data_IF_536738312383
#
_entry.id   IF_536738312383
#
_cell.length_a   1.000
_cell.length_b   1.000
_cell.length_c   1.000
_cell.angle_alpha   90.00
_cell.angle_beta   90.00
_cell.angle_gamma   90.00
#
_symmetry.space_group_name_H-M   'P 1'
#
loop_
_entity.id
_entity.type
_entity.pdbx_description
1 polymer ?
#
# COMPACT_ATOMS: atom_id res chain seq x y z
N UNK A 1 23.28 -22.76 -22.62
CA UNK A 1 21.78 -22.89 -23.33
C UNK A 1 21.51 -21.61 -24.11
N UNK A 2 21.18 -21.47 -25.16
CA UNK A 2 21.56 -20.38 -25.94
C UNK A 2 19.92 -19.32 -25.81
N UNK A 3 20.26 -18.39 -26.78
CA UNK A 3 19.19 -17.14 -26.76
C UNK A 3 17.69 -18.04 -27.16
N UNK A 4 17.79 -19.43 -28.03
CA UNK A 4 16.41 -19.38 -28.31
C UNK A 4 15.37 -19.91 -27.48
N UNK A 5 15.70 -20.29 -25.95
CA UNK A 5 15.07 -20.58 -24.94
C UNK A 5 14.57 -19.83 -24.15
N UNK A 6 14.67 -18.17 -24.20
CA UNK A 6 14.00 -17.50 -23.50
C UNK A 6 13.15 -16.77 -24.09
N UNK A 7 13.32 -16.30 -25.51
CA UNK A 7 12.88 -16.19 -26.35
C UNK A 7 11.05 -16.77 -26.30
N UNK A 8 11.07 -18.25 -25.84
CA UNK A 8 10.19 -18.81 -25.71
C UNK A 8 9.22 -18.94 -24.38
N UNK A 9 9.79 -18.54 -23.64
CA UNK A 9 9.33 -18.62 -22.38
C UNK A 9 8.52 -17.19 -21.77
N UNK A 10 9.30 -15.91 -23.00
CA UNK A 10 8.18 -15.25 -22.71
C UNK A 10 7.27 -15.10 -23.20
N UNK A 11 7.19 -15.77 -24.51
CA UNK A 11 6.21 -15.30 -25.44
C UNK A 11 5.14 -16.90 -24.52
N UNK A 12 5.49 -18.01 -23.78
CA UNK A 12 4.29 -18.50 -23.22
C UNK A 12 4.14 -17.83 -21.98
N UNK A 13 4.45 -16.81 -21.36
CA UNK A 13 3.63 -15.94 -20.09
C UNK A 13 2.86 -14.90 -21.20
N UNK A 14 3.12 -14.14 -22.35
CA UNK A 14 2.19 -13.42 -23.10
C UNK A 14 1.22 -14.01 -23.23
N UNK A 15 1.70 -14.84 -24.06
CA UNK A 15 0.11 -16.43 -24.38
C UNK A 15 -1.00 -16.87 -23.48
N UNK A 16 -0.16 -16.94 -22.11
CA UNK A 16 -0.84 -17.62 -21.57
C UNK A 16 -1.88 -16.18 -20.59
N UNK A 17 -1.00 -14.96 -20.47
CA UNK A 17 -2.35 -13.72 -20.38
C UNK A 17 -3.45 -13.52 -21.39
N UNK A 18 -2.97 -13.66 -22.43
CA UNK A 18 -3.57 -13.39 -23.73
C UNK A 18 -4.74 -14.33 -23.71
N UNK A 19 -4.57 -15.70 -23.75
CA UNK A 19 -5.54 -16.51 -23.61
C UNK A 19 -6.69 -16.22 -22.54
N UNK A 20 -6.44 -15.96 -21.31
CA UNK A 20 -6.97 -15.69 -19.48
C UNK A 20 -7.37 -14.79 -20.01
N UNK A 21 -7.75 -13.63 -20.89
CA UNK A 21 -7.89 -12.09 -20.47
C UNK A 21 -9.21 -12.08 -20.28
N UNK A 22 -9.90 -12.63 -21.24
CA UNK A 22 -11.51 -12.12 -20.62
C UNK A 22 -11.79 -12.66 -19.32
N UNK A 23 -11.32 -14.05 -18.38
CA UNK A 23 -11.34 -14.23 -17.40
C UNK A 23 -11.41 -13.36 -16.14
N UNK A 24 -9.93 -12.71 -16.91
CA UNK A 24 -8.94 -11.67 -15.68
C UNK A 24 -9.88 -10.21 -15.77
N UNK A 25 -10.40 -10.13 -16.54
CA UNK A 25 -11.30 -8.47 -17.07
C UNK A 25 -12.38 -8.71 -16.14
N UNK A 26 -13.24 -9.87 -16.58
CA UNK A 26 -14.57 -10.30 -15.51
C UNK A 26 -14.25 -10.43 -14.51
N UNK A 27 -13.04 -11.13 -13.77
CA UNK A 27 -12.72 -10.97 -12.12
C UNK A 27 -12.64 -9.43 -11.91
N UNK A 28 -11.59 -8.78 -12.59
CA UNK A 28 -11.62 -7.49 -11.97
C UNK A 28 -12.88 -6.38 -11.73
N UNK A 29 -13.62 -6.31 -13.05
CA UNK A 29 -15.35 -5.90 -13.23
C UNK A 29 -15.82 -6.31 -12.29
N UNK A 30 -16.30 -7.19 -11.49
CA UNK A 30 -16.76 -8.58 -10.54
C UNK A 30 -16.52 -7.38 -9.34
N UNK A 31 -15.03 -8.02 -8.83
CA UNK A 31 -14.51 -6.97 -7.99
C UNK A 31 -14.79 -5.46 -7.56
N UNK A 32 -15.15 -4.79 -8.88
CA UNK A 32 -15.12 -3.31 -9.17
C UNK A 32 -16.65 -3.49 -8.59
N UNK A 33 -17.63 -3.70 -8.69
CA UNK A 33 -19.43 -3.75 -9.09
C UNK A 33 -19.35 -4.66 -7.49
N UNK A 34 -18.84 -4.70 -6.78
CA UNK A 34 -19.09 -5.52 -5.38
C UNK A 34 -17.70 -4.72 -4.66
N UNK A 35 -17.86 -3.20 -4.38
CA UNK A 35 -16.34 -3.14 -3.68
C UNK A 35 -16.83 -3.29 -2.15
N UNK A 36 -16.11 -3.43 -1.58
CA UNK A 36 -15.93 -3.86 0.23
C UNK A 36 -14.65 -3.08 0.40
N UNK A 37 -14.63 -2.49 1.76
CA UNK A 37 -13.73 -1.44 2.31
C UNK A 37 -12.59 -2.51 3.07
N UNK A 38 -11.55 -1.95 3.42
CA UNK A 38 -10.54 -2.36 4.53
C UNK A 38 -11.09 -2.96 5.66
N UNK A 39 -10.05 -4.56 5.60
CA UNK A 39 -10.57 -5.70 6.51
C UNK A 39 -12.18 -6.51 6.31
N UNK A 40 -12.84 -6.10 5.29
CA UNK A 40 -14.03 -6.28 4.91
C UNK A 40 -14.38 -7.00 3.50
N UNK A 41 -13.10 -7.04 2.79
CA UNK A 41 -13.00 -7.62 1.28
C UNK A 41 -12.94 -8.91 1.09
N UNK A 42 -14.07 -9.84 1.50
CA UNK A 42 -13.80 -11.21 1.28
C UNK A 42 -14.77 -11.64 0.20
N UNK A 43 -15.45 -10.73 -0.51
CA UNK A 43 -15.38 -11.57 -1.58
C UNK A 43 -14.29 -11.25 -2.98
N UNK A 44 -13.66 -10.34 -2.88
CA UNK A 44 -12.44 -9.58 -3.65
C UNK A 44 -11.29 -11.12 -2.98
N UNK A 45 -10.94 -11.04 -2.22
CA UNK A 45 -10.05 -12.08 -1.35
C UNK A 45 -10.19 -13.49 -2.01
N UNK A 46 -11.33 -13.48 -1.80
CA UNK A 46 -11.84 -14.95 -2.10
C UNK A 46 -11.53 -15.17 -3.46
N UNK A 47 -12.35 -14.39 -4.29
CA UNK A 47 -12.61 -14.66 -5.95
C UNK A 47 -10.86 -14.17 -6.19
N UNK A 48 -9.90 -13.82 -5.98
CA UNK A 48 -8.37 -13.73 -6.54
C UNK A 48 -7.94 -15.12 -5.71
N UNK A 49 -7.92 -15.59 -4.43
CA UNK A 49 -7.28 -16.54 -4.01
C UNK A 49 -8.02 -18.04 -4.61
N UNK A 50 -9.29 -18.04 -5.44
CA UNK A 50 -9.55 -19.33 -5.98
C UNK A 50 -9.15 -19.30 -7.25
N UNK A 51 -8.79 -17.84 -8.07
CA UNK A 51 -8.12 -18.25 -9.15
C UNK A 51 -6.87 -18.59 -9.19
N UNK A 52 -5.92 -18.08 -7.96
CA UNK A 52 -5.03 -18.98 -7.48
C UNK A 52 -4.75 -20.55 -7.67
N UNK A 53 -5.75 -20.92 -6.84
CA UNK A 53 -6.48 -22.38 -6.05
C UNK A 53 -6.29 -22.99 -7.27
N UNK A 54 -6.86 -22.70 -8.38
CA UNK A 54 -7.16 -23.20 -9.62
C UNK A 54 -6.05 -23.37 -10.43
N UNK A 55 -5.30 -22.44 -10.55
CA UNK A 55 -4.22 -22.35 -11.12
C UNK A 55 -2.78 -23.26 -10.30
N UNK A 56 -3.18 -24.02 -9.27
CA UNK A 56 -2.54 -25.02 -8.31
C UNK A 56 -1.39 -24.09 -7.85
N UNK A 57 -1.37 -23.22 -7.25
CA UNK A 57 -0.77 -22.54 -6.04
C UNK A 57 -1.76 -22.75 -4.85
N UNK A 58 -1.09 -22.98 -3.66
CA UNK A 58 -0.91 -23.72 -2.27
C UNK A 58 -1.75 -22.07 -1.23
N UNK A 59 -2.41 -22.10 -1.10
CA UNK A 59 -3.48 -21.28 -0.35
C UNK A 59 -3.17 -21.48 1.22
N UNK A 60 -2.97 -19.96 1.76
CA UNK A 60 -2.93 -19.84 3.44
C UNK A 60 -3.75 -18.64 3.31
N UNK A 61 -4.83 -18.42 4.41
CA UNK A 61 -5.29 -17.63 4.79
C UNK A 61 -5.29 -17.02 6.52
N UNK A 62 -6.30 -15.75 6.43
CA UNK A 62 -6.36 -15.63 7.82
C UNK A 62 -4.67 -15.35 8.07
N UNK A 63 -3.71 -13.85 7.42
CA UNK A 63 -2.42 -13.75 7.54
C UNK A 63 -2.41 -12.52 8.72
N UNK A 64 -1.30 -12.54 9.51
CA UNK A 64 -1.14 -11.84 10.16
C UNK A 64 -1.96 -11.05 11.38
N UNK A 65 -2.99 -11.63 11.66
CA UNK A 65 -4.56 -10.74 11.72
C UNK A 65 -5.12 -10.43 10.92
N UNK A 66 -5.16 -10.38 9.79
CA UNK A 66 -6.26 -10.12 8.64
C UNK A 66 -6.84 -11.20 8.33
N UNK A 67 -8.19 -11.11 8.50
CA UNK A 67 -9.04 -12.43 7.94
C UNK A 67 -9.45 -12.46 6.08
N UNK A 68 -9.23 -11.08 6.07
CA UNK A 68 -9.33 -11.13 4.04
C UNK A 68 -7.73 -10.98 3.58
N UNK A 69 -6.82 -11.21 4.50
CA UNK A 69 -5.22 -11.55 3.59
C UNK A 69 -5.22 -13.04 3.16
N UNK A 70 -4.44 -13.25 2.66
CA UNK A 70 -4.13 -14.71 2.19
C UNK A 70 -2.52 -14.57 1.26
N UNK A 71 -1.98 -15.97 1.55
CA UNK A 71 -0.66 -16.15 0.98
C UNK A 71 -0.68 -17.05 -0.44
N UNK A 72 -0.59 -17.57 -1.14
CA UNK A 72 -0.28 -17.65 -2.50
C UNK A 72 1.02 -18.44 -2.98
N UNK A 73 1.68 -19.58 -2.82
CA UNK A 73 2.88 -20.02 -3.46
C UNK A 73 2.82 -21.22 -4.57
N UNK A 74 3.79 -21.00 -5.25
CA UNK A 74 3.90 -22.40 -6.29
C UNK A 74 5.32 -22.42 -6.61
N UNK A 75 5.76 -23.18 -6.71
CA UNK A 75 7.12 -23.49 -6.60
C UNK A 75 7.29 -24.71 -7.39
N UNK A 76 8.31 -24.88 -7.88
CA UNK A 76 8.85 -25.94 -9.55
C UNK A 76 9.66 -27.04 -8.50
N UNK A 77 9.90 -27.04 -7.36
CA UNK A 77 10.99 -27.63 -6.28
C UNK A 77 12.61 -28.08 -7.10
N UNK A 78 12.38 -26.73 -7.78
CA UNK A 78 13.86 -26.71 -8.22
C UNK A 78 14.94 -25.13 -7.73
N UNK A 79 16.51 -24.57 -7.71
CA UNK A 79 16.58 -24.06 -7.09
C UNK A 79 15.96 -22.68 -8.21
N UNK A 80 16.08 -21.53 -7.21
CA UNK A 80 16.02 -19.96 -8.22
C UNK A 80 15.11 -19.69 -7.06
N UNK A 81 15.24 -17.72 -7.62
CA UNK A 81 14.46 -17.16 -6.43
C UNK A 81 13.27 -17.14 -6.33
N UNK A 82 12.43 -16.61 -5.13
CA UNK A 82 11.53 -16.63 -4.74
C UNK A 82 10.80 -15.43 -5.36
N UNK A 83 9.92 -15.12 -5.88
CA UNK A 83 9.88 -13.22 -6.68
C UNK A 83 8.28 -13.43 -6.34
N UNK A 84 7.59 -12.38 -5.66
CA UNK A 84 6.54 -11.53 -4.60
C UNK A 84 5.64 -11.03 -5.95
N UNK A 85 4.14 -10.91 -6.09
CA UNK A 85 3.61 -10.31 -6.42
C UNK A 85 1.88 -9.35 -5.39
N UNK A 86 2.58 -8.46 -5.10
CA UNK A 86 1.62 -8.03 -3.97
C UNK A 86 0.24 -7.38 -4.16
N UNK A 87 -1.13 -7.90 -3.93
CA UNK A 87 -2.34 -8.03 -5.06
C UNK A 87 -3.18 -7.35 -3.72
N UNK A 88 -3.60 -6.02 -3.60
CA UNK A 88 -4.35 -5.18 -3.43
C UNK A 88 -6.02 -4.77 -4.03
N UNK A 89 -6.95 -5.58 -3.21
CA UNK A 89 -8.19 -4.97 -3.22
C UNK A 89 -9.57 -4.23 -2.37
N UNK A 90 -9.26 -3.53 -1.61
CA UNK A 90 -9.83 -2.78 -0.75
C UNK A 90 -10.40 -1.68 -1.46
N UNK A 91 -11.82 -1.67 -1.06
CA UNK A 91 -12.11 -0.03 -1.63
C UNK A 91 -12.34 1.02 -0.86
N UNK A 92 -12.82 2.15 -1.24
CA UNK A 92 -12.71 3.54 -0.36
C UNK A 92 -14.25 3.51 -0.26
N UNK A 93 -14.71 4.21 1.16
CA UNK A 93 -15.54 4.25 1.87
C UNK A 93 -16.93 5.43 1.32
N UNK A 94 -18.07 4.62 0.67
CA UNK A 94 -18.89 5.52 -0.28
C UNK A 94 -18.45 5.98 -1.37
N UNK A 95 -17.47 5.48 -2.12
CA UNK A 95 -16.57 6.11 -3.55
C UNK A 95 -16.23 4.83 -4.16
N UNK A 96 -16.06 3.34 -3.55
CA UNK A 96 -16.27 2.43 -4.39
C UNK A 96 -14.26 2.35 -4.80
N UNK A 97 -14.08 1.18 -5.87
CA UNK A 97 -12.68 1.25 -6.19
C UNK A 97 -12.35 2.27 -7.19
N UNK A 98 -12.38 3.72 -6.13
CA UNK A 98 -11.85 4.71 -7.14
C UNK A 98 -10.10 4.95 -6.72
N UNK A 99 -9.38 4.03 -6.03
CA UNK A 99 -8.66 3.71 -6.54
C UNK A 99 -7.46 2.77 -7.28
N UNK A 100 -8.70 2.35 -8.05
CA UNK A 100 -8.56 1.07 -8.78
C UNK A 100 -8.04 -0.06 -8.22
N UNK A 101 -8.30 -0.39 -6.95
CA UNK A 101 -7.62 -1.76 -6.72
C UNK A 101 -8.12 -3.01 -7.12
N UNK A 102 -9.24 -2.87 -7.64
CA UNK A 102 -10.07 -3.92 -8.45
C UNK A 102 -8.68 -4.50 -9.84
N UNK A 103 -8.11 -3.67 -10.43
CA UNK A 103 -7.07 -4.02 -11.04
C UNK A 103 -5.89 -4.88 -10.46
N UNK A 104 -5.37 -3.51 -9.37
CA UNK A 104 -4.22 -4.08 -8.92
C UNK A 104 -4.08 -5.65 -8.59
N UNK A 105 -5.43 -5.98 -7.72
CA UNK A 105 -5.17 -7.69 -7.28
C UNK A 105 -5.11 -8.10 -8.16
N UNK A 106 -6.18 -8.23 -9.46
CA UNK A 106 -6.11 -8.70 -10.72
C UNK A 106 -5.16 -8.97 -11.29
N UNK A 107 -4.45 -7.73 -11.59
CA UNK A 107 -2.80 -7.84 -12.49
C UNK A 107 -1.72 -8.82 -11.65
N UNK A 108 -2.07 -8.53 -10.19
CA UNK A 108 -0.78 -9.59 -9.62
C UNK A 108 -1.04 -11.07 -9.57
N UNK A 109 -2.12 -11.19 -9.79
CA UNK A 109 -2.74 -12.51 -9.83
C UNK A 109 -2.42 -13.27 -11.08
N UNK A 110 -3.05 -12.67 -12.60
CA UNK A 110 -2.77 -13.05 -13.45
C UNK A 110 -0.74 -13.33 -14.01
N UNK A 111 -0.64 -12.05 -13.59
CA UNK A 111 0.84 -12.21 -13.23
C UNK A 111 1.54 -13.39 -12.82
N UNK A 112 1.00 -14.02 -11.65
CA UNK A 112 1.79 -14.94 -10.96
C UNK A 112 1.21 -15.89 -12.13
N UNK A 113 0.21 -16.51 -12.02
CA UNK A 113 -0.31 -16.96 -12.49
C UNK A 113 0.54 -17.66 -14.34
N UNK A 114 0.85 -16.32 -14.62
CA UNK A 114 1.39 -16.41 -16.11
C UNK A 114 2.68 -16.98 -15.86
N UNK A 115 3.10 -16.40 -15.16
CA UNK A 115 5.16 -17.13 -14.99
C UNK A 115 5.05 -18.19 -13.76
N UNK A 116 3.95 -18.43 -13.27
CA UNK A 116 4.52 -20.17 -12.68
C UNK A 116 3.71 -21.28 -13.77
N UNK A 117 3.52 -21.04 -15.17
CA UNK A 117 3.59 -21.82 -15.86
C UNK A 117 5.27 -22.40 -16.71
N UNK A 118 6.42 -21.39 -16.21
CA UNK A 118 6.94 -21.56 -16.80
C UNK A 118 8.03 -21.96 -15.63
N UNK A 119 8.09 -21.81 -14.34
CA UNK A 119 8.40 -22.82 -13.55
C UNK A 119 9.60 -23.57 -13.58
N UNK A 120 8.69 -24.74 -14.70
CA UNK A 120 9.17 -26.11 -14.68
C UNK A 120 10.80 -25.88 -15.31
N UNK A 121 10.95 -24.98 -16.09
CA UNK A 121 12.28 -24.58 -16.89
C UNK A 121 13.00 -23.81 -16.65
N UNK A 122 12.31 -22.51 -15.37
CA UNK A 122 13.32 -21.29 -14.99
C UNK A 122 13.37 -21.80 -13.57
N UNK A 123 12.99 -22.56 -12.92
CA UNK A 123 13.11 -22.92 -11.10
C UNK A 123 12.23 -21.87 -10.34
N UNK A 124 12.55 -21.78 -9.33
CA UNK A 124 12.30 -21.00 -8.33
C UNK A 124 11.14 -20.80 -7.93
N UNK A 125 10.63 -20.05 -7.38
CA UNK A 125 8.92 -19.58 -7.02
C UNK A 125 8.15 -18.78 -7.18
N UNK A 126 7.19 -18.48 -7.14
CA UNK A 126 6.09 -17.59 -7.06
C UNK A 126 5.11 -17.71 -5.82
N UNK A 127 5.02 -16.40 -5.34
CA UNK A 127 4.51 -16.33 -4.64
C UNK A 127 3.18 -14.65 -4.67
N UNK A 128 2.06 -14.92 -4.36
CA UNK A 128 0.86 -13.80 -4.06
C UNK A 128 0.82 -13.55 -2.74
N UNK A 129 0.99 -12.07 -2.52
CA UNK A 129 0.33 -12.06 -1.30
C UNK A 129 -1.11 -11.17 -1.40
N UNK A 130 -2.10 -11.35 -1.01
CA UNK A 130 -3.11 -10.80 -0.81
C UNK A 130 -3.29 -10.00 0.09
N UNK A 131 -3.14 -8.19 -0.11
CA UNK A 131 -3.01 -7.35 1.18
C UNK A 131 -3.81 -6.37 1.05
N UNK A 132 -5.29 -6.87 2.09
CA UNK A 132 -5.96 -6.11 2.48
C UNK A 132 -5.38 -4.66 2.81
N UNK A 133 -6.95 -3.75 3.38
CA UNK A 133 -6.73 -2.51 3.49
C UNK A 133 -5.84 -1.80 3.46
N UNK A 134 -5.02 -1.31 1.93
CA UNK A 134 -4.15 -0.34 2.21
C UNK A 134 -4.67 1.21 1.96
N UNK A 135 -5.74 1.15 1.76
CA UNK A 135 -6.12 2.56 2.19
C UNK A 135 -6.52 3.14 3.67
N UNK A 136 -6.05 1.87 4.41
CA UNK A 136 -6.10 1.84 5.85
C UNK A 136 -7.48 1.67 6.58
N UNK A 137 -7.10 2.78 8.13
CA UNK A 137 -8.80 2.69 8.34
C UNK A 137 -8.22 1.52 9.81
N UNK A 138 -9.10 1.34 10.88
CA UNK A 138 -8.73 0.25 11.82
C UNK A 138 -7.73 -1.28 11.40
N UNK A 139 -6.80 -1.62 12.21
CA UNK A 139 -5.80 -2.25 11.91
C UNK A 139 -5.70 -2.08 10.37
N UNK A 140 -5.40 -0.65 9.35
CA UNK A 140 -5.00 -1.15 7.97
C UNK A 140 -3.68 -1.16 7.65
N UNK A 141 -3.33 -1.01 6.54
CA UNK A 141 -1.96 -1.18 5.92
C UNK A 141 -1.45 -2.69 6.53
N UNK A 142 -2.01 -3.71 5.85
CA UNK A 142 -1.92 -5.13 6.47
C UNK A 142 -0.14 -5.65 5.65
N UNK A 143 0.33 -4.92 4.09
CA UNK A 143 1.77 -5.20 4.38
C UNK A 143 3.31 -4.57 5.70
N UNK A 144 2.63 -3.74 6.23
CA UNK A 144 3.30 -3.80 7.86
C UNK A 144 3.03 -4.64 8.52
N UNK A 145 1.88 -5.09 8.78
CA UNK A 145 1.58 -6.50 9.43
C UNK A 145 2.44 -7.82 9.04
N UNK A 146 2.57 -7.80 7.31
CA UNK A 146 3.02 -8.90 7.29
C UNK A 146 4.73 -8.99 7.85
N UNK A 147 5.44 -8.15 7.22
CA UNK A 147 6.50 -7.48 7.52
C UNK A 147 6.55 -7.63 8.48
N UNK A 148 6.48 -7.10 10.14
CA UNK A 148 6.62 -7.14 11.01
C UNK A 148 6.15 -8.93 11.78
N UNK A 149 5.31 -9.60 11.20
CA UNK A 149 4.96 -11.29 11.15
C UNK A 149 6.57 -11.68 10.58
N UNK A 150 7.28 -11.34 9.98
CA UNK A 150 8.83 -11.73 9.17
C UNK A 150 8.35 -12.40 7.79
N UNK A 151 7.12 -12.19 7.22
CA UNK A 151 6.52 -13.20 6.14
C UNK A 151 7.50 -12.77 4.86
N UNK A 152 8.06 -12.10 4.62
CA UNK A 152 9.10 -11.22 3.35
C UNK A 152 10.32 -12.44 3.75
N UNK A 153 10.56 -13.10 4.86
CA UNK A 153 12.50 -13.25 4.91
C UNK A 153 12.97 -14.09 3.85
N UNK A 154 12.18 -14.97 3.11
CA UNK A 154 12.26 -15.70 2.30
C UNK A 154 11.75 -15.76 0.78
N UNK A 155 11.49 -14.28 0.79
CA UNK A 155 11.51 -13.84 -0.65
C UNK A 155 12.66 -12.67 -1.23
N UNK A 156 12.92 -12.94 -2.97
CA UNK A 156 13.92 -12.05 -3.20
C UNK A 156 13.91 -11.08 -3.55
N UNK A 157 12.58 -11.00 -3.81
CA UNK A 157 11.84 -9.26 -5.05
C UNK A 157 10.16 -10.04 -4.80
N UNK A 158 9.72 -8.47 -4.30
CA UNK A 158 8.61 -7.79 -4.72
C UNK A 158 7.51 -7.00 -5.73
N UNK A 159 6.80 -7.18 -6.62
CA UNK A 159 6.35 -6.25 -7.66
C UNK A 159 4.86 -6.10 -7.15
N UNK A 160 4.28 -5.05 -7.80
CA UNK A 160 3.01 -4.28 -7.74
C UNK A 160 2.87 -3.29 -8.92
N UNK A 161 2.07 -3.08 -9.25
CA UNK A 161 1.56 -2.15 -10.15
C UNK A 161 0.27 -1.24 -10.09
N UNK A 162 0.02 -0.02 -10.13
CA UNK A 162 -0.83 0.86 -9.50
C UNK A 162 -1.46 1.74 -10.53
N UNK A 163 -2.58 1.48 -10.83
CA UNK A 163 -3.67 2.76 -11.62
C UNK A 163 -3.04 3.84 -11.73
N UNK A 164 -3.08 4.97 -12.80
CA UNK A 164 -3.02 5.90 -12.61
C UNK A 164 -3.29 6.94 -13.99
N UNK A 165 -3.15 8.28 -13.84
CA UNK A 165 -3.78 8.89 -15.08
C UNK A 165 -2.17 8.71 -15.96
N UNK A 166 -1.14 8.55 -15.27
CA UNK A 166 0.24 8.41 -16.15
C UNK A 166 1.08 6.81 -16.18
N UNK A 167 1.49 6.75 -17.17
CA UNK A 167 1.90 5.37 -16.96
C UNK A 167 3.96 5.84 -16.45
N UNK A 168 4.17 5.76 -15.20
CA UNK A 168 5.61 6.04 -14.66
C UNK A 168 6.21 4.83 -13.60
N UNK A 169 7.35 5.00 -13.82
CA UNK A 169 8.21 4.46 -12.38
C UNK A 169 8.01 4.60 -11.25
N UNK A 170 8.34 3.18 -10.16
CA UNK A 170 8.26 3.85 -8.57
C UNK A 170 9.07 5.43 -8.38
N UNK A 171 8.44 5.84 -7.66
CA UNK A 171 8.61 6.68 -6.81
C UNK A 171 9.08 6.79 -5.50
N UNK A 172 9.41 7.22 -4.87
CA UNK A 172 9.57 7.32 -3.67
C UNK A 172 7.98 7.68 -3.06
N UNK A 173 7.96 6.95 -1.63
CA UNK A 173 6.50 7.60 -0.54
C UNK A 173 6.98 7.72 0.37
N UNK A 174 6.06 8.83 1.14
CA UNK A 174 6.27 9.63 2.52
C UNK A 174 6.00 8.23 3.45
N UNK A 175 6.62 8.13 4.51
CA UNK A 175 6.17 7.30 6.04
C UNK A 175 5.30 7.57 7.11
N UNK A 176 4.49 7.47 7.79
CA UNK A 176 3.27 8.01 8.14
C UNK A 176 3.15 7.40 9.40
N UNK A 177 2.36 7.97 10.59
CA UNK A 177 1.39 7.92 11.71
C UNK A 177 0.83 8.11 11.53
N UNK A 178 -0.68 6.91 11.96
CA UNK A 178 -1.75 7.20 12.36
C UNK A 178 -1.97 7.24 13.93
N UNK A 179 -2.72 8.40 14.32
CA UNK A 179 -2.92 8.23 15.94
C UNK A 179 -4.52 9.01 15.59
N UNK A 180 -4.90 8.27 17.04
CA UNK A 180 -5.83 8.76 17.84
C UNK A 180 -5.45 9.35 19.43
N UNK A 181 -5.92 10.58 19.67
CA UNK A 181 -5.85 11.08 20.87
C UNK A 181 -6.81 11.08 21.59
N UNK A 182 -7.40 10.63 22.86
CA UNK A 182 -8.35 10.77 23.80
C UNK A 182 -8.12 10.56 25.05
N UNK A 183 -8.81 12.34 25.34
CA UNK A 183 -8.72 13.09 26.68
C UNK A 183 -10.18 12.64 27.29
N UNK A 184 -9.87 12.29 28.57
CA UNK A 184 -10.43 12.39 29.81
C UNK A 184 -10.63 13.11 30.69
N UNK A 185 -11.57 14.07 30.99
CA UNK A 185 -11.96 14.43 32.13
C UNK A 185 -13.24 14.61 32.83
N UNK A 186 -14.04 15.33 33.40
CA UNK A 186 -15.16 15.29 34.01
C UNK A 186 -16.25 16.56 33.88
N UNK A 187 -17.30 15.81 33.90
CA UNK A 187 -18.36 16.64 33.23
C UNK A 187 -18.60 17.20 34.57
N UNK A 188 -19.32 18.91 34.30
CA UNK A 188 -19.78 19.98 35.45
C UNK A 188 -20.82 20.86 34.18
N UNK A 189 -21.10 21.44 35.03
CA UNK A 189 -22.87 22.40 34.48
C UNK A 189 -21.64 23.58 34.22
N UNK A 190 -22.10 24.19 32.60
CA UNK A 190 -20.63 24.99 32.19
C UNK A 190 -21.18 26.55 32.67
N UNK A 191 -22.16 26.50 33.50
CA UNK A 191 -22.75 27.99 33.73
C UNK A 191 -22.30 27.92 35.69
N UNK A 192 -23.16 26.88 35.73
CA UNK A 192 -23.23 26.40 37.35
C UNK A 192 -22.25 26.24 38.01
N UNK A 193 -21.46 25.56 37.81
CA UNK A 193 -20.09 24.85 38.78
C UNK A 193 -18.89 24.46 37.35
N UNK A 194 -18.74 25.50 36.44
CA UNK A 194 -17.59 25.17 36.00
C UNK A 194 -16.73 24.77 36.58
N UNK A 195 -15.94 25.05 37.78
CA UNK A 195 -15.09 25.09 38.31
C UNK A 195 -14.59 23.67 39.13
N UNK A 196 -16.09 22.77 38.99
CA UNK A 196 -16.27 21.24 39.24
C UNK A 196 -15.52 20.49 38.43
N UNK A 197 -15.35 21.00 36.84
CA UNK A 197 -15.14 20.28 35.63
C UNK A 197 -13.61 20.43 35.01
N UNK A 198 -13.55 19.41 34.41
CA UNK A 198 -12.20 19.46 34.00
C UNK A 198 -12.62 19.15 32.36
N UNK A 199 -12.32 19.71 31.55
CA UNK A 199 -12.33 19.85 30.29
C UNK A 199 -11.79 19.16 29.17
N UNK A 200 -12.54 18.01 28.79
CA UNK A 200 -11.46 17.32 27.77
C UNK A 200 -11.85 17.89 26.17
N UNK A 201 -12.39 18.63 26.39
CA UNK A 201 -12.56 19.66 24.74
C UNK A 201 -11.30 20.39 24.41
N UNK A 202 -10.96 21.42 25.57
CA UNK A 202 -10.29 22.33 25.94
C UNK A 202 -8.84 21.66 25.75
N UNK A 203 -8.49 20.74 25.86
CA UNK A 203 -7.18 19.51 25.61
C UNK A 203 -7.24 19.45 24.45
N UNK A 204 -8.08 19.03 23.66
CA UNK A 204 -8.16 19.06 22.18
C UNK A 204 -8.34 20.21 21.93
N UNK A 205 -8.70 21.21 21.73
CA UNK A 205 -8.43 22.60 21.15
C UNK A 205 -6.50 22.73 21.42
N UNK A 206 -6.59 22.54 22.71
CA UNK A 206 -4.98 22.91 23.03
C UNK A 206 -3.78 22.15 22.04
N UNK A 207 -4.17 20.54 21.97
CA UNK A 207 -3.56 19.68 20.96
C UNK A 207 -3.32 20.75 19.52
N UNK A 208 -4.45 20.93 18.95
CA UNK A 208 -4.48 21.89 17.89
C UNK A 208 -3.53 22.75 17.82
N UNK A 209 -3.69 23.82 18.79
CA UNK A 209 -3.54 25.15 18.51
C UNK A 209 -1.45 25.12 18.86
N UNK A 210 -0.95 23.87 20.05
CA UNK A 210 0.24 23.94 20.16
C UNK A 210 0.80 23.17 18.84
N UNK A 211 0.13 22.09 18.03
CA UNK A 211 0.41 21.47 16.48
C UNK A 211 0.70 22.28 15.54
N UNK A 212 -0.10 23.32 15.83
CA UNK A 212 -0.17 24.81 14.56
C UNK A 212 1.00 25.49 14.79
N UNK A 213 1.77 25.61 16.29
CA UNK A 213 2.50 26.28 16.58
C UNK A 213 3.76 25.52 16.28
N UNK A 214 3.50 24.36 16.06
CA UNK A 214 5.28 23.39 15.92
C UNK A 214 5.54 23.14 14.29
N UNK A 215 4.24 23.26 13.44
CA UNK A 215 4.45 23.49 11.99
C UNK A 215 5.72 24.32 11.36
N UNK A 216 5.97 25.78 12.05
CA UNK A 216 7.23 26.41 11.94
C UNK A 216 8.43 25.85 12.12
N UNK A 217 8.89 25.10 12.66
CA UNK A 217 9.62 24.68 13.19
C UNK A 217 9.96 23.16 12.84
N UNK A 218 9.25 22.83 11.63
CA UNK A 218 9.43 21.66 11.08
C UNK A 218 9.98 21.66 9.66
N UNK A 219 10.56 21.10 9.14
CA UNK A 219 10.90 21.11 7.70
C UNK A 219 9.57 20.66 6.25
N UNK A 220 10.23 21.28 5.34
CA UNK A 220 8.51 21.08 4.72
C UNK A 220 8.20 19.71 4.31
N UNK A 221 9.22 18.84 3.83
CA UNK A 221 8.70 17.60 3.87
C UNK A 221 7.34 16.79 5.01
N UNK A 222 7.48 17.68 5.88
CA UNK A 222 6.35 17.11 7.08
C UNK A 222 5.08 17.74 6.94
N UNK A 223 4.00 16.88 6.93
CA UNK A 223 2.87 17.27 7.10
C UNK A 223 2.08 16.32 8.02
N UNK A 224 1.42 17.25 9.09
CA UNK A 224 0.49 17.11 10.21
C UNK A 224 -0.98 17.24 9.28
N UNK A 225 -2.08 16.10 9.49
CA UNK A 225 -3.18 16.86 9.27
C UNK A 225 -4.62 15.87 10.32
N UNK A 226 -5.41 16.18 10.62
CA UNK A 226 -6.24 15.82 11.43
C UNK A 226 -7.70 16.13 11.67
N UNK A 227 -8.91 15.43 12.28
CA UNK A 227 -9.93 15.76 12.53
C UNK A 227 -10.21 15.68 14.11
N UNK A 228 -11.00 16.54 14.62
CA UNK A 228 -11.77 16.25 16.07
C UNK A 228 -13.33 14.84 15.51
N UNK A 229 -12.76 14.00 16.04
CA UNK A 229 -13.63 12.83 15.88
C UNK A 229 -14.55 12.89 17.12
N UNK A 230 -14.68 13.43 18.16
CA UNK A 230 -15.67 13.75 19.24
C UNK A 230 -15.42 15.09 19.93
N UNK A 231 -16.31 16.01 19.97
CA UNK A 231 -16.24 17.52 20.52
C UNK A 231 -17.10 18.14 21.60
N UNK A 232 -17.75 17.12 22.04
CA UNK A 232 -18.69 17.25 23.24
C UNK A 232 -20.50 17.49 22.58
N UNK A 233 -21.10 17.28 22.80
CA UNK A 233 -22.62 16.96 22.62
C UNK A 233 -23.68 18.38 22.97
N UNK A 234 -23.07 19.09 24.14
CA UNK A 234 -24.40 19.85 24.51
C UNK A 234 -23.32 20.90 25.07
N UNK A 235 -23.63 22.28 24.83
CA UNK A 235 -23.15 23.39 25.78
C UNK A 235 -22.78 23.80 26.60
N UNK A 236 -23.96 23.64 27.64
CA UNK A 236 -24.12 23.76 28.60
C UNK A 236 -23.77 22.75 29.27
N UNK A 237 -22.93 21.72 29.31
CA UNK A 237 -22.27 20.79 30.08
C UNK A 237 -20.84 20.58 29.13
N UNK A 238 -20.30 20.90 30.07
CA UNK A 238 -18.63 20.34 30.06
C UNK A 238 -18.13 19.10 29.82
N UNK A 239 -17.39 18.78 28.46
CA UNK A 239 -17.33 17.72 27.85
C UNK A 239 -16.05 16.93 28.69
N UNK A 240 -16.54 15.56 29.60
CA UNK A 240 -15.84 14.56 29.94
C UNK A 240 -14.89 13.54 29.24
N UNK A 241 -15.01 13.89 27.90
CA UNK A 241 -14.41 13.32 26.61
C UNK A 241 -14.25 14.17 25.33
N UNK A 242 -13.38 13.94 24.44
CA UNK A 242 -13.13 14.08 23.25
C UNK A 242 -12.13 13.72 22.83
N UNK A 243 -11.99 13.31 21.71
CA UNK A 243 -11.20 12.69 20.74
C UNK A 243 -10.90 13.63 18.96
N UNK A 244 -9.56 13.62 19.00
CA UNK A 244 -8.82 13.49 17.77
C UNK A 244 -8.14 12.88 17.04
N UNK A 245 -8.01 12.72 15.73
CA UNK A 245 -7.46 11.91 15.07
C UNK A 245 -6.49 12.61 14.20
N UNK A 246 -5.33 11.99 13.46
CA UNK A 246 -4.08 12.79 12.93
C UNK A 246 -3.27 11.88 12.32
N UNK A 247 -2.92 12.15 10.80
CA UNK A 247 -1.92 11.39 10.43
C UNK A 247 -0.68 12.25 10.44
N UNK A 248 0.81 11.72 10.47
CA UNK A 248 1.83 12.62 10.93
C UNK A 248 2.63 11.79 9.37
N UNK A 249 3.34 12.51 8.78
CA UNK A 249 3.93 12.13 7.24
C UNK A 249 5.27 13.19 7.33
N UNK A 250 6.05 12.48 6.96
CA UNK A 250 7.66 12.38 6.69
C UNK A 250 8.22 11.77 5.68
N UNK A 251 9.21 12.12 4.98
CA UNK A 251 10.26 11.77 3.62
C UNK A 251 10.25 10.30 4.28
N UNK A 252 10.92 10.36 4.99
CA UNK A 252 11.95 8.84 6.10
C UNK A 252 11.09 9.04 7.32
N UNK A 253 11.21 7.39 7.40
CA UNK A 253 10.37 6.51 8.84
C UNK A 253 11.14 7.45 10.10
N UNK A 254 12.33 7.38 10.15
CA UNK A 254 13.13 8.12 11.39
C UNK A 254 12.43 9.80 11.45
N UNK A 255 12.10 10.47 10.60
CA UNK A 255 12.35 12.19 11.00
C UNK A 255 10.60 11.92 11.25
N UNK A 256 9.77 10.73 10.54
CA UNK A 256 8.20 10.77 10.84
C UNK A 256 8.14 10.14 12.34
N UNK A 257 9.21 9.08 12.93
CA UNK A 257 8.98 9.15 14.29
C UNK A 257 9.26 10.22 15.22
N UNK A 258 10.09 11.14 15.11
CA UNK A 258 11.01 11.91 15.60
C UNK A 258 9.79 12.92 15.70
N UNK A 259 9.06 13.34 14.74
CA UNK A 259 8.08 14.49 14.53
C UNK A 259 6.60 14.11 15.43
N UNK A 260 6.68 12.42 15.27
CA UNK A 260 5.95 11.81 16.07
C UNK A 260 5.66 12.41 18.03
N UNK A 261 7.07 11.82 17.82
CA UNK A 261 7.08 12.05 19.50
C UNK A 261 6.59 13.41 19.77
N UNK A 262 7.27 14.36 19.00
CA UNK A 262 7.03 16.22 19.41
C UNK A 262 5.57 15.77 19.58
N UNK A 263 4.40 15.55 18.32
CA UNK A 263 3.16 15.74 18.60
C UNK A 263 2.42 15.23 20.08
N UNK A 264 3.35 13.67 20.27
CA UNK A 264 2.70 12.68 21.44
C UNK A 264 3.36 13.53 23.02
N UNK A 265 3.98 14.40 22.83
CA UNK A 265 4.72 15.43 24.02
C UNK A 265 3.38 16.66 24.31
N UNK A 266 3.43 16.82 22.57
CA UNK A 266 2.00 18.01 22.98
C UNK A 266 0.90 17.43 23.45
N UNK A 267 0.36 16.43 23.08
CA UNK A 267 -0.77 15.61 23.79
C UNK A 267 -0.65 15.23 25.37
N UNK A 268 0.47 15.20 25.89
CA UNK A 268 0.74 15.10 27.06
C UNK A 268 1.01 16.70 27.54
N UNK A 269 1.27 17.68 27.16
CA UNK A 269 1.54 19.04 27.64
C UNK A 269 -0.53 19.70 27.59
N UNK A 270 -0.89 19.28 26.96
CA UNK A 270 -2.28 19.53 26.29
C UNK A 270 -3.08 18.74 27.55
N UNK A 271 -2.74 17.60 28.09
CA UNK A 271 -3.40 17.17 29.10
C UNK A 271 -3.15 17.67 30.60
N UNK A 272 -1.83 17.90 30.73
CA UNK A 272 -1.71 18.48 31.73
C UNK A 272 -2.11 19.56 32.04
N UNK A 273 -1.74 20.41 31.08
CA UNK A 273 -2.29 22.09 31.30
C UNK A 273 -3.98 21.99 31.57
N UNK A 274 -4.74 20.88 31.43
CA UNK A 274 -6.12 21.17 31.52
C UNK A 274 -6.55 20.08 32.31
N UNK A 275 -5.59 19.33 33.21
CA UNK A 275 -5.57 18.17 34.11
C UNK A 275 -6.94 17.66 33.82
N UNK A 276 -6.82 17.00 32.18
CA UNK A 276 -7.20 15.97 31.58
C UNK A 276 -6.29 14.70 31.54
N UNK A 277 -6.36 13.50 31.31
CA UNK A 277 -5.47 12.06 31.08
C UNK A 277 -5.87 12.26 29.57
N UNK A 278 -4.83 11.87 29.09
CA UNK A 278 -4.85 11.59 27.87
C UNK A 278 -4.35 9.73 27.42
N UNK A 279 -5.00 9.37 26.21
CA UNK A 279 -4.48 7.64 25.50
C UNK A 279 -4.55 8.22 24.60
N UNK A 280 -3.08 8.02 23.96
CA UNK A 280 -2.38 7.84 22.24
C UNK A 280 -2.64 6.31 21.48
N UNK A 281 -3.42 6.22 20.59
CA UNK A 281 -3.94 4.99 19.97
C UNK A 281 -3.37 4.97 18.74
N UNK A 282 -2.55 3.84 18.22
CA UNK A 282 -2.21 4.11 17.00
C UNK A 282 -3.40 2.91 16.44
N UNK A 283 -4.07 3.66 15.71
CA UNK A 283 -5.46 3.08 15.07
C UNK A 283 -5.16 2.12 14.17
N UNK A 284 -4.39 2.03 12.92
CA UNK A 284 -3.47 1.35 12.04
C UNK A 284 -1.90 1.50 11.97
N UNK A 285 -1.02 0.58 11.21
CA UNK A 285 -0.40 0.31 11.34
C UNK A 285 0.37 1.52 10.63
N UNK A 286 1.84 1.50 11.55
CA UNK A 286 2.41 2.70 10.89
C UNK A 286 2.77 2.12 9.02
N UNK A 287 3.08 2.83 8.45
CA UNK A 287 3.86 3.25 6.89
C UNK A 287 4.62 3.14 6.56
N UNK A 288 6.06 2.79 5.89
CA UNK A 288 7.45 3.28 5.87
C UNK A 288 7.24 3.85 4.26
N UNK A 289 8.25 4.79 4.03
CA UNK A 289 8.77 5.31 2.72
C UNK A 289 8.84 4.49 1.58
N UNK A 290 8.56 4.61 0.42
CA UNK A 290 9.09 3.57 -0.25
C UNK A 290 10.22 3.92 -1.12
N UNK A 291 11.80 2.62 -1.05
CA UNK A 291 13.10 2.64 -0.88
C UNK A 291 13.22 1.64 -2.61
N UNK A 292 13.38 2.97 -3.48
CA UNK A 292 13.59 2.79 -5.04
C UNK A 292 15.02 1.90 -5.11
N UNK A 293 14.75 0.86 -6.03
CA UNK A 293 16.17 0.70 -6.96
C UNK A 293 16.19 0.67 -8.03
N UNK A 294 16.62 1.34 -8.67
CA UNK A 294 17.08 2.48 -10.25
C UNK A 294 17.36 0.77 -10.80
N UNK A 295 17.73 0.07 -10.72
CA UNK A 295 18.24 -1.03 -11.93
C UNK A 295 16.44 -1.69 -11.56
N UNK A 296 15.99 -1.90 -10.80
CA UNK A 296 14.77 -2.60 -10.98
C UNK A 296 13.84 -1.84 -11.79
N UNK A 297 13.59 -0.58 -11.56
CA UNK A 297 12.82 0.21 -11.86
C UNK A 297 12.78 0.32 -13.63
N UNK A 298 14.37 -0.02 -14.14
CA UNK A 298 14.76 0.08 -15.12
C UNK A 298 14.38 -0.35 -16.37
N UNK A 299 14.53 -2.36 -16.06
CA UNK A 299 13.76 -3.18 -15.64
C UNK A 299 12.12 -3.35 -16.38
N UNK A 300 11.38 -2.79 -15.16
CA UNK A 300 10.14 -2.89 -15.58
C UNK A 300 9.57 -1.53 -16.51
N UNK A 301 10.24 -0.25 -16.61
CA UNK A 301 10.27 0.69 -17.15
C UNK A 301 9.96 0.17 -18.89
N UNK A 302 11.32 -0.70 -19.30
CA UNK A 302 12.01 -1.68 -20.67
C UNK A 302 10.68 -2.11 -20.70
N UNK A 303 9.92 -2.93 -19.88
CA UNK A 303 8.83 -4.10 -20.21
C UNK A 303 7.84 -3.41 -20.54
N UNK A 304 7.32 -2.10 -20.11
CA UNK A 304 6.38 -1.55 -19.78
C UNK A 304 6.36 -0.85 -21.89
N UNK A 305 7.72 -0.61 -22.07
CA UNK A 305 7.90 0.30 -23.20
C UNK A 305 7.66 -0.53 -24.64
N UNK A 306 8.55 -2.01 -24.46
CA UNK A 306 8.25 -2.97 -25.19
C UNK A 306 6.44 -3.05 -25.18
N UNK A 307 6.17 -3.07 -24.31
CA UNK A 307 4.67 -3.29 -24.64
C UNK A 307 3.68 -2.14 -25.07
N UNK A 308 4.39 -1.20 -25.79
CA UNK A 308 4.13 0.03 -26.09
C UNK A 308 3.44 1.20 -25.41
N UNK A 309 3.53 1.44 -23.90
CA UNK A 309 3.42 2.55 -23.32
C UNK A 309 4.67 3.52 -23.14
N UNK A 310 4.41 5.36 -23.17
CA UNK A 310 5.23 5.73 -22.64
C UNK A 310 5.17 6.13 -21.60
N UNK A 311 6.57 5.31 -20.90
CA UNK A 311 7.01 5.29 -19.27
C UNK A 311 7.65 6.75 -18.86
N UNK A 312 7.19 7.51 -18.02
CA UNK A 312 7.82 8.28 -17.32
C UNK A 312 8.61 8.13 -16.64
N UNK A 313 9.90 7.71 -16.37
CA UNK A 313 11.38 7.37 -15.59
C UNK A 313 11.89 8.58 -15.14
N UNK A 314 11.27 9.83 -15.09
CA UNK A 314 11.73 11.09 -14.30
C UNK A 314 11.44 10.91 -12.82
N UNK A 315 12.94 11.06 -11.74
CA UNK A 315 12.83 11.04 -10.39
C UNK A 315 11.55 12.07 -10.23
N UNK A 316 10.86 11.97 -8.83
CA UNK A 316 9.79 12.92 -8.13
C UNK A 316 9.90 12.67 -6.87
N UNK A 317 9.43 14.01 -6.19
CA UNK A 317 9.47 13.25 -4.68
C UNK A 317 8.31 12.84 -4.13
N UNK A 318 8.22 12.10 -3.49
CA UNK A 318 7.69 11.52 -2.56
C UNK A 318 6.35 12.41 -2.66
N UNK A 319 4.73 12.24 -2.56
CA UNK A 319 3.86 13.18 -2.71
C UNK A 319 2.27 11.96 -1.72
N UNK A 320 2.59 10.88 -2.36
CA UNK A 320 1.37 9.75 -1.89
C UNK A 320 2.50 9.15 -0.59
N UNK A 321 1.64 7.91 0.42
CA UNK A 321 1.81 6.71 1.12
C UNK A 321 1.61 5.67 0.49
N UNK A 322 1.81 4.32 0.55
CA UNK A 322 1.47 3.15 0.24
C UNK A 322 1.90 2.73 1.49
N UNK A 323 1.73 1.03 2.10
CA UNK A 323 2.14 -0.01 3.08
C UNK A 323 3.18 -0.76 2.23
N UNK A 324 3.20 -0.79 0.96
CA UNK A 324 3.86 -1.05 -0.03
C UNK A 324 5.68 -0.63 0.11
N UNK A 325 6.00 0.74 1.01
CA UNK A 325 7.15 1.15 1.33
C UNK A 325 7.54 0.25 2.86
N UNK A 326 6.26 -0.44 3.23
CA UNK A 326 7.04 -1.13 4.21
C UNK A 326 7.82 -2.48 3.76
N UNK A 327 7.09 -3.02 2.64
CA UNK A 327 7.76 -3.93 2.03
C UNK A 327 9.29 -4.00 1.27
N UNK A 328 9.21 -2.72 0.60
CA UNK A 328 10.50 -2.24 0.34
C UNK A 328 11.59 -1.89 1.45
N UNK A 329 11.21 -2.01 2.61
CA UNK A 329 12.06 -1.66 3.86
C UNK A 329 12.96 -3.52 3.88
N UNK A 330 12.47 -4.17 3.71
CA UNK A 330 12.82 -5.61 4.11
C UNK A 330 13.28 -6.39 2.61
N UNK A 331 12.64 -6.34 1.15
CA UNK A 331 12.67 -6.49 0.12
C UNK A 331 12.84 -5.58 -0.97
N UNK A 332 13.60 -5.67 -1.68
CA UNK A 332 13.70 -5.03 -3.31
C UNK A 332 11.98 -5.17 -3.59
N UNK A 333 11.88 -4.01 -3.97
CA UNK A 333 9.99 -3.51 -4.41
C UNK A 333 9.99 -2.76 -5.34
N UNK A 334 8.72 -2.49 -6.22
CA UNK A 334 8.44 -2.33 -7.17
C UNK A 334 7.06 -1.77 -7.08
N UNK A 335 6.59 -0.56 -7.47
CA UNK A 335 5.37 0.08 -7.19
C UNK A 335 5.05 1.17 -8.40
N UNK A 336 5.57 0.74 -9.64
CA UNK A 336 5.15 1.74 -10.59
C UNK A 336 3.82 1.89 -11.13
N UNK A 337 3.66 3.07 -12.22
CA UNK A 337 1.99 3.19 -12.54
C UNK A 337 1.96 3.36 -13.47
N UNK A 338 0.35 2.63 -14.17
CA UNK A 338 0.22 2.46 -15.48
C UNK A 338 -1.46 3.71 -15.87
N UNK A 339 -1.03 3.75 -17.11
CA UNK A 339 -2.05 4.89 -17.83
C UNK A 339 -3.52 4.20 -17.85
N UNK A 340 -4.80 4.61 -16.97
CA UNK A 340 -6.09 3.97 -17.54
C UNK A 340 -7.09 5.47 -17.82
N UNK A 341 -6.05 6.59 -18.03
CA UNK A 341 -7.57 7.51 -18.13
C UNK A 341 -6.62 9.13 -18.25
N UNK A 342 -7.26 10.41 -18.41
CA UNK A 342 -6.53 11.27 -19.23
C UNK A 342 -5.69 11.88 -17.91
N UNK A 343 -4.63 12.48 -18.38
CA UNK A 343 -3.00 12.99 -17.75
C UNK A 343 -3.10 13.12 -16.08
N UNK A 344 -4.72 14.22 -16.23
CA UNK A 344 -5.60 14.93 -15.17
C UNK A 344 -6.03 13.62 -14.38
N UNK A 345 -6.37 12.96 -14.57
CA UNK A 345 -6.81 11.64 -13.78
C UNK A 345 -6.32 11.36 -12.39
N UNK A 346 -7.41 12.33 -10.97
CA UNK A 346 -6.82 12.21 -9.94
C UNK A 346 -7.86 10.86 -9.03
N UNK A 347 -6.74 10.28 -8.61
CA UNK A 347 -7.01 8.79 -7.78
C UNK A 347 -8.63 9.67 -6.61
N UNK A 348 -9.27 8.56 -5.90
CA UNK A 348 -10.08 8.74 -4.73
C UNK A 348 -11.40 9.70 -5.35
N UNK A 349 -11.72 9.35 -6.88
CA UNK A 349 -12.44 10.37 -7.45
C UNK A 349 -13.77 9.59 -7.88
N UNK A 350 -14.70 9.68 -8.42
CA UNK A 350 -15.89 9.43 -8.99
C UNK A 350 -15.03 8.53 -10.67
N UNK A 351 -14.57 9.70 -11.02
CA UNK A 351 -13.72 10.06 -12.68
C UNK A 351 -12.69 8.52 -12.64
N UNK A 352 -12.32 8.30 -11.08
CA UNK A 352 -10.91 7.41 -11.31
C UNK A 352 -11.96 5.86 -11.13
N UNK A 353 -12.66 5.88 -10.21
CA UNK A 353 -13.69 4.87 -10.04
C UNK A 353 -14.43 3.95 -11.32
N UNK A 354 -14.79 5.31 -12.49
CA UNK A 354 -15.30 4.81 -14.00
C UNK A 354 -14.22 4.29 -14.40
N UNK A 355 -13.19 5.57 -14.59
CA UNK A 355 -11.89 4.70 -15.65
C UNK A 355 -11.28 3.11 -14.95
N UNK A 356 -11.55 2.77 -13.97
CA UNK A 356 -10.77 1.62 -13.73
C UNK A 356 -11.64 0.33 -14.13
N UNK A 357 -13.13 0.66 -14.51
CA UNK A 357 -13.59 -0.77 -15.09
C UNK A 357 -13.70 -0.58 -16.50
N UNK A 358 -13.26 1.10 -17.06
CA UNK A 358 -12.96 1.43 -18.93
C UNK A 358 -12.63 0.25 -20.01
N UNK A 359 -12.86 0.65 -20.94
CA UNK A 359 -11.70 -0.24 -22.22
C UNK A 359 -10.15 -0.21 -22.04
N UNK A 360 -9.86 1.45 -21.52
CA UNK A 360 -8.56 1.53 -20.56
C UNK A 360 -8.08 1.01 -19.60
N UNK A 361 -9.03 1.08 -18.48
CA UNK A 361 -8.55 -0.11 -17.49
C UNK A 361 -8.30 -1.23 -17.77
N UNK A 362 -9.00 -2.05 -18.65
CA UNK A 362 -9.05 -3.55 -19.45
C UNK A 362 -7.62 -3.37 -20.15
N UNK A 363 -7.21 -2.86 -20.55
CA UNK A 363 -5.95 -2.87 -21.70
C UNK A 363 -5.03 -2.86 -20.71
N UNK A 364 -4.73 -1.67 -19.63
CA UNK A 364 -3.85 -1.63 -18.99
C UNK A 364 -3.47 -2.93 -17.66
N UNK A 365 -5.13 -3.42 -17.49
CA UNK A 365 -4.36 -4.80 -16.93
C UNK A 365 -3.91 -5.94 -17.76
N UNK A 366 -4.33 -5.86 -18.59
CA UNK A 366 -3.33 -7.20 -19.47
C UNK A 366 -1.97 -6.56 -19.94
N UNK A 367 -1.99 -5.21 -20.11
CA UNK A 367 -0.88 -4.93 -20.24
C UNK A 367 0.52 -4.97 -19.32
N UNK A 368 -0.37 -4.48 -17.95
CA UNK A 368 0.32 -4.33 -16.57
C UNK A 368 0.83 -5.95 -15.92
N UNK A 369 -0.07 -6.90 -15.94
CA UNK A 369 0.41 -8.39 -15.84
C UNK A 369 1.52 -8.60 -16.61
N UNK A 370 1.23 -8.55 -17.92
CA UNK A 370 3.17 -9.19 -19.21
C UNK A 370 4.09 -8.26 -18.70
N UNK A 371 3.78 -6.91 -18.34
CA UNK A 371 4.96 -6.44 -17.81
C UNK A 371 5.48 -6.76 -16.20
N UNK A 372 4.51 -7.45 -15.54
CA UNK A 372 5.31 -7.60 -14.13
C UNK A 372 5.98 -8.58 -14.34
N UNK A 373 4.71 -10.08 -15.11
CA UNK A 373 5.25 -11.37 -15.26
C UNK A 373 6.39 -11.19 -16.26
N UNK A 374 7.01 -10.62 -17.05
CA UNK A 374 8.56 -10.42 -17.72
C UNK A 374 9.01 -10.19 -17.11
N UNK A 375 8.61 -8.74 -16.09
CA UNK A 375 10.00 -8.40 -15.32
C UNK A 375 10.24 -9.17 -14.18
N UNK A 376 9.64 -10.02 -13.55
CA UNK A 376 10.05 -11.20 -12.71
C UNK A 376 10.36 -12.24 -13.44
N UNK A 377 10.09 -12.94 -14.70
CA UNK A 377 11.31 -13.83 -15.61
C UNK A 377 12.51 -12.82 -15.75
N UNK A 378 12.65 -12.30 -16.00
CA UNK A 378 14.20 -11.75 -15.73
C UNK A 378 14.79 -11.72 -14.67
N UNK A 379 14.02 -10.92 -13.68
CA UNK A 379 15.25 -11.32 -12.22
C UNK A 379 15.67 -12.61 -11.95
N UNK A 380 14.50 -13.59 -12.68
CA UNK A 380 15.02 -15.21 -12.32
C UNK A 380 15.72 -15.74 -13.59
N UNK A 381 16.31 -15.27 -14.53
CA UNK A 381 16.90 -15.74 -15.69
C UNK A 381 17.77 -15.06 -16.32
N UNK A 382 18.22 -14.09 -15.83
CA UNK A 382 18.90 -12.95 -16.45
C UNK A 382 19.66 -13.13 -15.29
N UNK A 383 21.52 -13.63 -16.01
CA UNK A 383 22.50 -14.30 -14.89
C UNK A 383 23.19 -12.11 -14.26
N UNK A 384 23.25 -12.61 -13.24
CA UNK A 384 23.40 -11.01 -12.00
C UNK A 384 22.50 -10.45 -11.93
N UNK A 385 20.97 -9.95 -12.98
CA UNK A 385 20.27 -9.01 -12.26
C UNK A 385 19.79 -8.59 -11.24
N UNK A 386 19.39 -9.89 -10.79
CA UNK A 386 19.12 -9.80 -9.04
C UNK A 386 19.46 -9.71 -8.09
N UNK A 387 20.86 -9.88 -8.21
CA UNK A 387 21.98 -9.20 -6.98
C UNK A 387 22.12 -8.24 -7.52
N UNK A 388 22.50 -7.77 -8.47
CA UNK A 388 22.76 -6.22 -8.52
C UNK A 388 20.91 -5.41 -8.13
N UNK A 389 20.09 -5.86 -8.55
CA UNK A 389 18.89 -5.20 -7.45
C UNK A 389 19.41 -5.15 -6.11
N UNK A 390 19.60 -6.34 -5.41
CA UNK A 390 19.66 -6.54 -4.23
C UNK A 390 20.62 -5.88 -3.76
N UNK A 391 21.81 -5.84 -4.64
CA UNK A 391 22.70 -4.99 -4.29
C UNK A 391 22.77 -3.20 -3.97
N UNK A 392 21.80 -2.84 -4.86
CA UNK A 392 21.33 -1.65 -5.02
C UNK A 392 20.40 -1.28 -3.65
N UNK A 393 19.32 -2.06 -3.65
CA UNK A 393 18.16 -2.10 -1.89
C UNK A 393 19.41 -1.97 -1.04
N UNK A 394 20.34 -2.94 -0.98
CA UNK A 394 21.40 -2.97 0.14
C UNK A 394 21.72 -1.19 0.31
N UNK A 395 22.23 -0.95 -0.69
CA UNK A 395 23.07 0.55 -0.59
C UNK A 395 21.86 1.55 0.06
N UNK A 396 20.12 1.82 -0.59
CA UNK A 396 19.58 2.39 -0.51
C UNK A 396 18.98 2.27 1.15
N UNK A 397 19.09 1.21 1.58
CA UNK A 397 18.82 0.68 3.39
C UNK A 397 20.03 1.78 4.21
N UNK A 398 21.21 1.60 3.32
CA UNK A 398 22.37 1.82 4.17
C UNK A 398 22.22 3.83 4.45
N UNK A 399 21.59 4.49 3.57
CA UNK A 399 21.45 5.76 3.21
C UNK A 399 20.01 6.11 3.59
N UNK A 400 19.46 5.25 4.57
CA UNK A 400 18.50 6.08 4.91
C UNK A 400 18.45 6.59 6.45
N UNK A 401 19.60 6.66 6.97
CA UNK A 401 20.30 7.80 7.26
C UNK A 401 19.39 8.41 9.17
#
# INVERSE_FOLDING_TARGET
MGATGVASQRKTIEESIERNKEKYIETSHDIHANPEIGNQEFYASRTLSLLLGSAGFQLQHNIAGHETGFIARKSSGKQGPAIAFLAEYDALPGLGHACGHNLIGTISVAAAIALSETLEEIGGEVVVFGTPAEEGGPNGSAKSSYVKAGLFKNIDAALMIHPSGKTATTSPSLAVDPLDFHFYGKTAHAAASPEEGINALDAVIQLYNSINALRQQLPSDVKIHGVITEGGKAPNIIPDYAAARFFIRAATRKRCAEVTEKVKNIAQGAALATGTKVKIHQFQNEIDELLVTKTYNDVVAEELELLGEDVNRKERFGIGSTDAGNVSQVVPTIHPYIKIGPDDLIAHTNEFREAARSELGDKALITSAKALANTAYRLITEEGLLEKVKEEFREAQRNQG
#
